data_IF_416514319068
#
_entry.id   IF_416514319068
#
_cell.length_a   1.000
_cell.length_b   1.000
_cell.length_c   1.000
_cell.angle_alpha   90.00
_cell.angle_beta   90.00
_cell.angle_gamma   90.00
#
_symmetry.space_group_name_H-M   'P 1'
#
loop_
_entity.id
_entity.type
_entity.pdbx_description
1 polymer ?
#
# COMPACT_ATOMS: atom_id res chain seq x y z
N UNK A 1 47.28 34.53 -35.33
CA UNK A 1 46.40 35.26 -34.55
C UNK A 1 45.57 34.28 -34.01
N UNK A 2 45.24 35.02 -33.02
CA UNK A 2 44.25 33.92 -31.89
C UNK A 2 43.29 33.95 -31.83
N UNK A 3 42.56 32.37 -31.37
CA UNK A 3 41.07 32.02 -31.80
C UNK A 3 40.61 32.77 -30.47
N UNK A 4 39.24 32.97 -30.41
CA UNK A 4 37.88 32.88 -29.70
C UNK A 4 36.95 32.36 -30.42
N UNK A 5 36.54 31.65 -30.29
CA UNK A 5 34.73 31.16 -30.51
C UNK A 5 34.47 30.55 -29.13
N UNK A 6 33.25 31.74 -28.51
CA UNK A 6 31.77 31.61 -27.51
C UNK A 6 31.09 30.60 -27.92
N UNK A 7 31.32 29.67 -27.41
CA UNK A 7 29.61 28.67 -26.74
C UNK A 7 29.40 29.12 -25.54
N UNK A 8 27.87 29.72 -25.95
CA UNK A 8 27.31 29.72 -25.10
C UNK A 8 26.37 28.93 -24.25
N UNK A 9 26.79 28.34 -23.00
CA UNK A 9 26.72 27.05 -22.21
C UNK A 9 25.01 27.31 -21.55
N UNK A 10 24.03 27.31 -22.06
CA UNK A 10 22.53 27.37 -21.03
C UNK A 10 22.90 26.41 -19.70
N UNK A 11 23.04 27.01 -18.83
CA UNK A 11 23.03 26.07 -17.45
C UNK A 11 21.32 26.18 -16.89
N UNK A 12 20.86 25.38 -17.07
CA UNK A 12 19.38 24.72 -16.70
C UNK A 12 19.32 24.69 -15.63
N UNK A 13 19.16 26.09 -14.27
CA UNK A 13 19.59 26.10 -12.74
C UNK A 13 18.32 24.88 -12.78
N UNK A 14 17.89 23.67 -12.46
CA UNK A 14 16.64 23.02 -12.02
C UNK A 14 16.59 23.30 -10.36
N UNK A 15 15.66 24.53 -10.18
CA UNK A 15 14.96 24.14 -8.91
C UNK A 15 14.59 23.39 -8.13
N UNK A 16 14.92 22.70 -7.47
CA UNK A 16 14.48 21.43 -6.36
C UNK A 16 13.53 22.15 -5.26
N UNK A 17 12.41 22.46 -5.99
CA UNK A 17 10.88 22.30 -4.96
C UNK A 17 11.04 21.61 -3.77
N UNK A 18 11.61 21.69 -2.66
CA UNK A 18 11.68 20.59 -1.64
C UNK A 18 10.11 21.18 -1.28
N UNK A 19 9.33 20.13 -1.51
CA UNK A 19 7.72 20.13 -0.42
C UNK A 19 8.00 19.95 1.21
N UNK A 20 8.06 21.18 1.68
CA UNK A 20 8.58 21.04 3.21
C UNK A 20 6.89 21.20 3.57
N UNK A 21 6.55 20.20 4.15
CA UNK A 21 5.26 19.89 4.50
C UNK A 21 5.38 20.43 5.93
N UNK A 22 4.37 21.66 6.26
CA UNK A 22 4.53 22.81 6.90
C UNK A 22 4.82 22.01 8.26
N UNK A 23 5.89 21.87 9.01
CA UNK A 23 5.64 21.33 10.40
C UNK A 23 5.14 22.52 11.26
N UNK A 24 4.11 21.47 12.39
CA UNK A 24 3.12 21.73 13.52
C UNK A 24 4.35 22.50 14.30
N UNK A 25 4.59 24.57 14.19
CA UNK A 25 4.71 24.74 15.35
C UNK A 25 4.13 24.23 16.80
N UNK A 26 4.36 22.97 17.34
CA UNK A 26 4.11 23.20 18.52
C UNK A 26 4.76 22.15 19.84
N UNK A 27 5.28 23.41 20.96
CA UNK A 27 5.96 22.76 22.08
C UNK A 27 5.51 22.02 22.80
N UNK A 28 6.40 20.80 23.05
CA UNK A 28 6.31 19.81 24.48
C UNK A 28 5.46 19.24 24.78
N UNK A 29 4.79 17.79 23.95
CA UNK A 29 3.63 17.81 24.26
C UNK A 29 3.57 16.81 23.18
N UNK A 30 4.37 15.62 22.66
CA UNK A 30 3.89 13.94 22.09
C UNK A 30 3.23 13.95 20.82
N UNK A 31 3.06 14.93 20.18
CA UNK A 31 2.47 14.41 18.74
C UNK A 31 2.79 15.29 17.59
N UNK A 32 3.79 15.68 17.48
CA UNK A 32 4.16 16.57 16.08
C UNK A 32 5.43 15.52 15.66
N UNK A 33 6.42 16.18 13.97
CA UNK A 33 7.75 14.90 13.74
C UNK A 33 8.53 14.93 14.32
N UNK A 34 8.83 13.79 14.33
CA UNK A 34 10.27 13.46 15.49
C UNK A 34 11.73 13.09 14.41
N UNK A 35 12.98 14.06 14.48
CA UNK A 35 13.61 13.44 13.90
C UNK A 35 14.33 11.90 14.05
N UNK A 36 14.24 11.61 15.02
CA UNK A 36 14.47 10.01 15.48
C UNK A 36 14.17 9.48 14.10
N UNK A 37 12.45 9.23 13.77
CA UNK A 37 11.68 9.03 12.91
C UNK A 37 12.56 8.63 11.60
N UNK A 38 13.47 9.95 11.54
CA UNK A 38 14.29 9.90 10.09
C UNK A 38 15.49 9.23 10.22
N UNK A 39 15.96 8.88 11.37
CA UNK A 39 17.44 7.86 11.71
C UNK A 39 17.66 6.84 11.67
N UNK A 40 18.57 6.37 10.35
CA UNK A 40 18.80 5.20 10.57
C UNK A 40 19.40 4.65 11.46
N UNK A 41 18.79 3.88 12.47
CA UNK A 41 19.35 2.96 13.71
C UNK A 41 20.70 2.50 13.50
N UNK A 42 21.04 2.53 12.46
CA UNK A 42 22.80 1.67 11.95
C UNK A 42 22.44 0.09 12.88
N UNK A 43 22.13 -0.30 13.02
CA UNK A 43 21.65 -2.12 12.94
C UNK A 43 22.46 -2.80 12.16
N UNK A 44 23.05 -2.22 11.11
CA UNK A 44 24.25 -3.66 10.52
C UNK A 44 23.27 -3.85 9.13
N UNK A 45 24.03 -4.83 8.61
CA UNK A 45 23.91 -5.94 7.17
C UNK A 45 23.34 -6.86 7.88
N UNK A 46 22.65 -7.64 6.26
CA UNK A 46 21.91 -8.84 7.20
C UNK A 46 22.30 -9.82 7.44
N UNK A 47 22.05 -10.41 8.40
CA UNK A 47 22.85 -11.34 9.62
C UNK A 47 22.43 -12.91 9.43
N UNK A 48 21.81 -13.57 8.25
CA UNK A 48 20.96 -14.48 8.31
C UNK A 48 21.46 -14.77 6.60
N UNK A 49 22.12 -15.68 5.95
CA UNK A 49 22.54 -16.03 4.25
C UNK A 49 20.69 -15.91 3.88
N UNK A 50 21.12 -15.60 2.33
CA UNK A 50 19.90 -15.94 1.66
C UNK A 50 20.57 -15.96 -0.06
N UNK A 51 20.09 -16.89 -1.08
CA UNK A 51 20.01 -16.91 -2.08
C UNK A 51 18.79 -16.37 -2.82
N UNK A 52 19.12 -16.10 -4.19
CA UNK A 52 18.28 -15.96 -5.26
C UNK A 52 17.24 -16.47 -5.63
N UNK A 53 16.15 -16.44 -6.19
CA UNK A 53 15.02 -17.34 -6.37
C UNK A 53 14.76 -18.72 -5.27
N UNK A 54 15.23 -18.24 -3.95
CA UNK A 54 14.60 -19.20 -2.31
C UNK A 54 13.76 -18.60 -1.20
N UNK A 55 13.64 -19.07 -1.05
CA UNK A 55 13.05 -18.75 0.60
C UNK A 55 13.35 -17.82 1.18
N UNK A 56 13.15 -16.60 1.11
CA UNK A 56 13.41 -15.23 1.96
C UNK A 56 13.80 -15.59 3.76
N UNK A 57 14.73 -15.05 4.12
CA UNK A 57 15.07 -15.14 5.40
C UNK A 57 13.97 -14.35 6.35
N UNK A 58 13.66 -14.79 7.03
CA UNK A 58 12.28 -14.02 8.11
C UNK A 58 13.44 -13.67 9.27
N UNK A 59 12.90 -12.79 10.10
CA UNK A 59 13.45 -12.53 11.20
C UNK A 59 12.40 -11.89 12.56
N UNK A 60 13.15 -12.33 13.59
CA UNK A 60 12.36 -11.43 14.41
C UNK A 60 12.14 -10.39 14.84
N UNK A 61 11.38 -9.49 15.23
CA UNK A 61 11.33 -7.93 15.11
C UNK A 61 12.44 -7.44 15.91
N UNK A 62 12.76 -7.69 17.11
CA UNK A 62 14.19 -7.48 17.67
C UNK A 62 15.21 -7.36 16.84
N UNK A 63 15.56 -8.67 16.17
CA UNK A 63 16.82 -8.96 15.10
C UNK A 63 16.70 -8.70 14.23
N UNK A 64 15.92 -7.72 13.61
CA UNK A 64 15.93 -7.15 12.05
C UNK A 64 16.78 -6.12 11.84
N UNK A 65 17.57 -6.26 10.65
CA UNK A 65 18.96 -5.71 10.32
C UNK A 65 17.80 -4.28 9.76
N UNK A 66 18.85 -3.04 9.17
CA UNK A 66 18.16 -2.07 8.77
C UNK A 66 18.26 -2.44 7.45
N UNK A 67 19.30 -2.96 6.33
CA UNK A 67 19.42 -3.68 5.09
C UNK A 67 18.63 -4.85 5.02
N UNK A 68 17.63 -5.14 4.45
CA UNK A 68 17.02 -6.37 4.18
C UNK A 68 17.64 -6.85 3.24
N UNK A 69 17.61 -6.65 1.87
CA UNK A 69 18.11 -6.89 0.56
C UNK A 69 18.90 -5.80 -0.25
N UNK A 70 18.93 -5.74 -1.48
CA UNK A 70 20.13 -4.99 -2.19
C UNK A 70 21.23 -5.60 -3.00
N UNK A 71 21.60 -4.58 -3.07
CA UNK A 71 22.93 -4.82 -4.61
C UNK A 71 23.89 -6.16 -3.87
N UNK A 72 23.78 -6.04 -2.70
CA UNK A 72 24.83 -7.35 -2.43
C UNK A 72 24.51 -8.52 -2.04
N UNK A 73 22.79 -8.94 -2.35
CA UNK A 73 22.36 -10.03 -1.91
C UNK A 73 22.47 -10.67 -3.39
N UNK A 74 22.42 -10.68 -4.16
CA UNK A 74 22.37 -10.93 -5.86
C UNK A 74 23.97 -10.92 -6.67
N UNK A 75 24.17 -11.37 -7.43
CA UNK A 75 25.14 -11.52 -8.64
C UNK A 75 24.49 -10.80 -9.81
N UNK A 76 23.13 -10.99 -10.09
CA UNK A 76 22.28 -10.17 -11.14
C UNK A 76 21.16 -9.49 -10.95
N UNK A 77 21.07 -8.43 -10.75
CA UNK A 77 19.69 -7.54 -10.89
C UNK A 77 18.83 -7.58 -11.86
N UNK A 78 17.55 -6.84 -12.35
CA UNK A 78 16.76 -6.84 -13.39
C UNK A 78 17.42 -6.31 -14.16
N UNK A 79 16.97 -6.89 -15.66
CA UNK A 79 17.92 -6.95 -16.99
C UNK A 79 18.81 -7.64 -16.99
N UNK A 80 19.42 -8.47 -16.22
CA UNK A 80 20.60 -8.91 -16.20
C UNK A 80 22.02 -8.14 -15.81
N UNK A 81 21.72 -6.83 -15.70
CA UNK A 81 22.69 -6.04 -14.89
C UNK A 81 23.83 -6.69 -13.58
N UNK A 82 25.07 -6.37 -13.46
CA UNK A 82 25.63 -7.07 -12.71
C UNK A 82 25.40 -6.42 -11.34
N UNK A 83 25.11 -7.05 -10.16
CA UNK A 83 24.82 -6.61 -8.72
C UNK A 83 23.47 -6.00 -8.99
N UNK A 84 22.01 -5.82 -7.95
CA UNK A 84 20.97 -5.28 -8.04
C UNK A 84 21.16 -3.91 -7.60
N UNK A 85 19.86 -3.74 -7.38
CA UNK A 85 19.85 -2.36 -6.89
C UNK A 85 19.71 -2.46 -5.66
N UNK A 86 20.54 -0.93 -4.62
CA UNK A 86 20.57 -0.93 -2.82
C UNK A 86 18.96 -0.73 -2.50
N UNK A 87 18.59 -0.96 -1.59
CA UNK A 87 18.03 -0.66 -0.57
C UNK A 87 17.79 0.75 -0.59
N UNK A 88 16.66 1.53 -1.04
CA UNK A 88 16.59 3.22 -0.67
C UNK A 88 16.46 3.86 0.78
N UNK A 89 16.04 2.65 2.08
CA UNK A 89 15.76 2.85 3.20
C UNK A 89 16.24 2.39 3.97
N UNK A 90 15.11 2.07 5.37
CA UNK A 90 16.06 1.40 6.37
C UNK A 90 14.54 0.32 7.06
N UNK A 91 14.88 -0.74 7.94
CA UNK A 91 14.09 -1.37 8.61
C UNK A 91 13.97 -1.50 9.97
N UNK A 92 15.01 -1.15 10.49
CA UNK A 92 14.77 -1.11 12.16
C UNK A 92 14.68 1.00 12.04
N UNK A 93 13.20 0.91 12.36
CA UNK A 93 12.17 1.92 12.55
C UNK A 93 12.28 2.63 13.95
N UNK A 94 12.48 3.56 14.01
CA UNK A 94 12.14 4.10 15.06
C UNK A 94 10.43 3.52 15.82
N UNK A 95 10.61 4.22 17.08
CA UNK A 95 9.12 3.63 18.06
C UNK A 95 8.68 4.57 18.39
N UNK A 96 7.00 4.47 18.36
CA UNK A 96 5.95 5.75 19.21
C UNK A 96 6.62 6.67 18.74
N UNK A 97 7.07 7.21 17.24
CA UNK A 97 7.39 8.50 17.01
C UNK A 97 6.95 8.12 15.16
N UNK A 98 7.04 9.43 14.51
CA UNK A 98 6.87 9.67 13.31
C UNK A 98 7.55 10.79 12.40
N UNK A 99 7.62 10.85 11.19
CA UNK A 99 8.28 11.83 10.55
C UNK A 99 7.73 11.60 8.88
N UNK A 100 6.89 12.65 8.15
CA UNK A 100 7.21 12.56 7.01
C UNK A 100 8.04 12.55 6.11
N UNK A 101 9.21 12.46 6.36
CA UNK A 101 10.74 12.21 5.30
C UNK A 101 11.22 11.23 5.94
N UNK A 102 10.37 10.13 6.71
CA UNK A 102 10.73 9.15 7.15
C UNK A 102 10.91 7.99 5.55
N UNK A 103 12.27 7.15 6.01
CA UNK A 103 12.02 6.11 5.17
C UNK A 103 12.00 4.77 5.25
N UNK A 104 11.30 4.82 6.55
CA UNK A 104 11.33 3.03 6.95
C UNK A 104 10.19 2.01 6.08
N UNK A 105 11.24 1.07 5.82
CA UNK A 105 10.57 -0.09 4.99
C UNK A 105 10.19 -1.30 5.88
N UNK A 106 9.82 -0.80 6.84
CA UNK A 106 8.81 -1.76 7.39
C UNK A 106 7.41 -1.00 7.64
N UNK A 107 6.33 -2.13 6.79
CA UNK A 107 5.27 -2.12 7.28
C UNK A 107 4.36 -2.79 8.43
N UNK A 108 3.31 -2.62 8.86
CA UNK A 108 2.29 -3.31 9.58
C UNK A 108 0.76 -3.15 9.21
N UNK A 109 0.22 -4.38 9.55
CA UNK A 109 -1.05 -4.92 9.34
C UNK A 109 -1.67 -5.50 10.73
N UNK A 110 -2.55 -4.65 11.45
CA UNK A 110 -2.65 -5.67 12.42
C UNK A 110 -4.34 -5.39 12.87
N UNK A 111 -4.58 -3.81 12.37
CA UNK A 111 -5.75 -3.20 12.26
C UNK A 111 -6.81 -2.24 11.53
N UNK A 112 -7.85 -2.25 11.72
CA UNK A 112 -8.59 -1.34 11.39
C UNK A 112 -7.54 0.21 11.26
N UNK A 113 -7.39 0.49 12.84
CA UNK A 113 -6.74 1.85 13.39
C UNK A 113 -4.98 1.47 13.52
N UNK A 114 -4.45 0.22 13.07
CA UNK A 114 -3.20 0.34 12.83
C UNK A 114 -2.38 -0.60 11.97
N UNK A 115 -2.83 -0.08 10.89
CA UNK A 115 -2.26 -0.55 9.09
C UNK A 115 -0.83 0.60 8.88
N UNK A 116 -0.25 0.46 7.96
CA UNK A 116 0.24 0.53 6.92
C UNK A 116 0.06 0.36 5.64
N UNK A 117 0.57 1.05 4.05
CA UNK A 117 0.07 1.29 3.11
C UNK A 117 1.78 1.70 2.57
N UNK A 118 1.74 0.71 1.87
CA UNK A 118 3.63 1.09 1.02
C UNK A 118 2.91 2.49 -0.29
N UNK A 119 3.78 3.51 -0.21
CA UNK A 119 4.24 4.52 -1.32
C UNK A 119 4.95 4.92 -1.43
N UNK A 120 5.31 5.81 -2.50
CA UNK A 120 6.62 6.37 -2.67
C UNK A 120 7.11 7.31 -1.69
N UNK A 121 8.31 7.24 -1.59
CA UNK A 121 9.16 8.40 -0.73
C UNK A 121 9.37 9.76 -1.18
N UNK A 122 9.15 9.72 -2.80
CA UNK A 122 9.25 10.60 -3.37
C UNK A 122 7.85 10.74 -4.51
N UNK A 123 7.64 12.00 -4.87
CA UNK A 123 6.32 12.28 -5.87
C UNK A 123 6.75 11.20 -7.24
N UNK A 124 5.91 10.56 -7.55
CA UNK A 124 5.52 10.24 -8.83
C UNK A 124 4.76 8.80 -8.52
N UNK A 125 4.50 7.85 -10.05
CA UNK A 125 3.67 7.12 -9.89
C UNK A 125 3.61 5.82 -9.09
N UNK A 126 3.22 5.08 -8.94
CA UNK A 126 3.40 3.83 -8.06
C UNK A 126 4.19 2.54 -8.82
N UNK A 127 4.04 2.41 -10.24
CA UNK A 127 4.68 2.14 -11.05
C UNK A 127 5.94 2.45 -11.14
N UNK A 128 6.64 3.65 -10.90
CA UNK A 128 7.49 4.37 -11.16
C UNK A 128 8.63 4.04 -9.98
N UNK A 129 7.60 3.64 -8.53
CA UNK A 129 8.01 4.30 -7.36
C UNK A 129 7.99 2.57 -6.53
N UNK A 130 7.55 1.59 -6.83
CA UNK A 130 7.58 0.37 -6.11
C UNK A 130 8.74 -0.27 -5.52
N UNK A 131 9.59 -0.03 -6.37
CA UNK A 131 11.40 -0.40 -5.78
C UNK A 131 11.97 0.43 -4.71
N UNK A 132 11.32 1.71 -4.84
CA UNK A 132 11.90 2.88 -3.72
C UNK A 132 11.27 3.11 -2.26
N UNK A 133 9.65 2.46 -2.44
CA UNK A 133 8.23 2.89 -2.07
C UNK A 133 8.97 2.58 -0.13
N UNK A 134 8.09 3.80 0.40
CA UNK A 134 8.17 3.52 2.07
C UNK A 134 6.68 3.13 2.33
N UNK A 135 7.09 2.52 4.02
CA UNK A 135 5.76 2.79 4.92
C UNK A 135 5.17 4.12 5.41
N UNK A 136 3.65 4.08 4.91
CA UNK A 136 2.68 5.09 5.48
C UNK A 136 2.19 4.62 6.79
N UNK A 137 1.69 4.48 7.43
CA UNK A 137 0.97 4.60 8.50
C UNK A 137 -0.40 5.09 9.02
N UNK A 138 -1.28 4.37 10.05
CA UNK A 138 -2.57 5.37 9.83
C UNK A 138 -2.00 5.37 11.71
N UNK A 139 -0.63 5.15 12.42
CA UNK A 139 -0.67 4.97 13.42
C UNK A 139 0.98 5.52 14.12
N UNK A 140 1.60 6.75 14.65
CA UNK A 140 2.43 7.24 15.38
C UNK A 140 3.51 5.84 15.74
N UNK A 141 3.11 4.71 15.80
CA UNK A 141 3.68 3.62 16.65
C UNK A 141 5.04 2.97 15.87
N UNK A 142 5.44 3.49 14.80
CA UNK A 142 5.99 1.99 13.85
C UNK A 142 7.76 3.50 13.25
N UNK A 143 7.69 4.44 13.33
CA UNK A 143 8.72 5.42 13.09
C UNK A 143 8.49 5.72 11.50
N UNK A 144 7.83 5.29 10.97
CA UNK A 144 7.05 5.81 9.54
C UNK A 144 6.28 7.01 8.85
N UNK A 145 5.84 7.43 7.66
CA UNK A 145 5.45 8.34 7.41
C UNK A 145 3.87 7.77 8.30
N UNK A 146 3.02 9.26 8.45
CA UNK A 146 1.28 9.23 8.80
C UNK A 146 0.64 9.01 7.14
N UNK A 147 -0.38 8.69 7.18
CA UNK A 147 -1.13 8.42 6.45
C UNK A 147 -2.02 9.62 6.85
N UNK A 148 -2.54 10.94 6.03
CA UNK A 148 -3.10 12.42 6.36
C UNK A 148 -4.43 11.53 6.82
N UNK A 149 -5.05 12.54 8.08
CA UNK A 149 -6.27 12.02 8.61
C UNK A 149 -6.87 13.28 7.00
N UNK A 150 -8.24 12.19 6.84
CA UNK A 150 -9.06 12.60 5.36
C UNK A 150 -8.68 11.99 4.49
N UNK A 151 -7.00 11.51 4.19
CA UNK A 151 -6.90 10.54 2.48
C UNK A 151 -8.07 9.24 2.86
N UNK A 152 -7.68 8.40 3.76
CA UNK A 152 -8.96 7.33 3.42
C UNK A 152 -10.13 7.51 4.13
N UNK A 153 -10.95 7.40 2.93
CA UNK A 153 -12.69 8.07 3.43
C UNK A 153 -13.75 6.57 3.21
N UNK A 154 -12.86 4.87 3.26
CA UNK A 154 -13.52 4.15 3.63
C UNK A 154 -12.61 3.28 3.78
N UNK A 155 -12.63 1.96 4.58
CA UNK A 155 -11.47 0.90 4.73
C UNK A 155 -12.26 -0.45 5.65
N UNK A 156 -12.28 -1.42 5.27
CA UNK A 156 -12.59 -2.53 5.52
C UNK A 156 -11.31 -3.84 5.64
N UNK A 157 -11.22 -3.53 7.06
CA UNK A 157 -10.66 -4.67 7.63
C UNK A 157 -11.18 -6.14 7.96
N UNK A 158 -10.52 -7.46 7.69
CA UNK A 158 -10.46 -8.31 7.78
C UNK A 158 -9.82 -9.36 8.15
N UNK A 159 -10.13 -10.34 9.32
CA UNK A 159 -9.49 -11.33 9.64
C UNK A 159 -10.04 -12.61 9.45
N UNK A 160 -9.51 -13.71 8.67
CA UNK A 160 -9.31 -14.77 8.30
C UNK A 160 -8.49 -16.06 8.84
N UNK A 161 -9.05 -16.78 8.73
CA UNK A 161 -8.28 -17.87 9.07
C UNK A 161 -6.77 -18.46 8.41
N UNK A 162 -6.56 -17.56 7.18
CA UNK A 162 -4.95 -18.21 6.38
C UNK A 162 -4.70 -16.39 6.07
N UNK A 163 -5.13 -14.92 6.53
CA UNK A 163 -4.52 -13.86 6.12
C UNK A 163 -5.53 -12.63 7.12
N UNK A 164 -4.73 -11.81 7.46
CA UNK A 164 -5.52 -10.08 7.24
C UNK A 164 -5.31 -9.55 6.09
N UNK A 165 -6.34 -8.90 5.59
CA UNK A 165 -6.28 -7.82 4.38
C UNK A 165 -6.98 -6.23 5.10
N UNK A 166 -6.90 -5.28 4.58
CA UNK A 166 -7.53 -3.84 4.85
C UNK A 166 -7.76 -3.40 3.25
N UNK A 167 -9.01 -3.38 3.00
CA UNK A 167 -9.31 -2.63 1.52
C UNK A 167 -10.25 -1.61 1.86
N UNK A 168 -10.05 -0.50 0.58
CA UNK A 168 -10.41 0.72 1.00
C UNK A 168 -10.52 2.00 -0.42
N UNK A 169 -11.01 3.38 0.18
CA UNK A 169 -10.62 4.15 -0.93
C UNK A 169 -10.63 5.49 -0.02
N UNK A 170 -10.08 6.04 -1.26
CA UNK A 170 -9.39 7.73 -0.67
C UNK A 170 -8.67 8.73 -1.32
N UNK A 171 -8.10 9.59 -0.67
CA UNK A 171 -7.11 10.70 -2.16
C UNK A 171 -5.77 10.14 -1.33
N UNK A 172 -5.18 9.29 -1.77
CA UNK A 172 -3.60 9.08 -1.94
C UNK A 172 -2.87 10.24 -2.83
N UNK A 173 -3.53 11.46 -3.11
CA UNK A 173 -1.92 12.47 -3.87
C UNK A 173 -1.16 12.69 -2.39
N UNK A 174 -2.42 12.86 -1.02
CA UNK A 174 -1.65 13.35 -0.27
C UNK A 174 -0.70 12.51 0.46
N UNK A 175 0.04 11.48 -0.18
CA UNK A 175 0.54 10.45 0.04
C UNK A 175 1.82 10.26 -1.17
N UNK A 176 2.05 11.35 -2.11
CA UNK A 176 3.05 11.65 -3.30
C UNK A 176 2.22 10.83 -4.61
N UNK A 177 1.53 10.38 -4.74
CA UNK A 177 0.93 9.68 -5.69
C UNK A 177 0.32 10.66 -6.67
N UNK A 178 0.32 10.58 -8.09
CA UNK A 178 -0.34 11.34 -9.03
C UNK A 178 -1.38 11.40 -8.75
N UNK A 179 -2.36 12.39 -9.05
CA UNK A 179 -3.71 11.93 -9.70
C UNK A 179 -3.89 11.50 -10.77
N UNK A 180 -4.91 10.52 -10.70
CA UNK A 180 -4.99 9.64 -12.00
C UNK A 180 -4.14 8.81 -12.56
N UNK A 181 -3.38 8.50 -11.21
CA UNK A 181 -2.65 7.43 -11.52
C UNK A 181 -2.99 5.78 -11.00
N UNK A 182 -3.47 5.25 -12.13
CA UNK A 182 -4.39 3.90 -11.66
C UNK A 182 -3.73 2.44 -11.05
N UNK A 183 -2.36 2.44 -10.96
CA UNK A 183 -1.59 2.29 -9.56
C UNK A 183 -0.87 1.26 -9.97
N UNK A 184 -0.53 0.57 -9.27
CA UNK A 184 0.84 -0.78 -8.89
C UNK A 184 0.63 -1.37 -7.89
N UNK A 185 1.80 -2.43 -7.79
CA UNK A 185 1.54 -3.72 -7.06
C UNK A 185 3.26 -3.03 -5.79
N UNK A 186 2.72 -2.96 -4.60
CA UNK A 186 4.26 -3.85 -3.77
C UNK A 186 4.13 -5.04 -3.58
N UNK A 187 5.04 -5.71 -3.26
CA UNK A 187 5.11 -7.47 -2.80
C UNK A 187 6.61 -7.88 -2.67
N UNK A 188 6.71 -8.98 -1.51
CA UNK A 188 7.96 -9.26 -0.86
C UNK A 188 9.03 -10.34 -2.21
N UNK A 189 8.69 -10.40 -3.33
CA UNK A 189 9.32 -11.09 -4.97
C UNK A 189 10.04 -9.94 -5.92
N UNK A 190 9.45 -9.06 -6.24
CA UNK A 190 9.36 -8.03 -7.96
C UNK A 190 10.42 -8.91 -9.05
N UNK A 191 11.01 -8.56 -9.26
CA UNK A 191 11.38 -9.25 -11.03
C UNK A 191 12.99 -9.74 -10.79
N UNK A 192 14.01 -9.36 -9.65
CA UNK A 192 15.16 -10.10 -9.56
C UNK A 192 15.07 -10.22 -8.15
N UNK A 193 13.69 -11.04 -7.56
CA UNK A 193 13.75 -11.45 -6.11
C UNK A 193 14.07 -10.59 -4.66
N UNK A 194 14.13 -9.31 -4.89
CA UNK A 194 14.53 -8.03 -4.10
C UNK A 194 13.65 -7.72 -3.30
N UNK A 195 12.35 -8.11 -3.87
CA UNK A 195 10.91 -7.30 -3.57
C UNK A 195 10.87 -6.13 -3.76
N UNK A 196 9.33 -5.60 -4.00
CA UNK A 196 9.25 -4.09 -4.24
C UNK A 196 8.11 -3.68 -2.80
N UNK A 197 8.82 -2.65 -2.52
CA UNK A 197 10.35 -1.92 -2.02
C UNK A 197 11.18 -2.77 -1.97
N UNK A 198 12.12 -3.06 -2.60
CA UNK A 198 13.66 -3.62 -2.49
C UNK A 198 13.79 -3.57 -0.66
N UNK A 199 14.16 -4.83 -0.61
CA UNK A 199 14.25 -4.56 1.07
C UNK A 199 12.66 -4.31 2.22
N UNK A 200 11.78 -4.36 1.61
CA UNK A 200 10.58 -4.03 2.03
C UNK A 200 9.94 -5.07 2.70
N UNK A 201 9.62 -5.35 4.48
CA UNK A 201 9.13 -5.96 5.47
C UNK A 201 7.38 -5.76 6.05
N UNK A 202 6.76 -6.64 5.91
CA UNK A 202 5.62 -6.38 6.38
C UNK A 202 5.80 -7.97 8.07
N UNK A 203 5.25 -6.82 9.03
CA UNK A 203 4.98 -7.69 10.36
C UNK A 203 3.44 -7.43 10.54
N UNK A 204 3.01 -8.29 11.28
CA UNK A 204 1.64 -8.54 12.17
C UNK A 204 1.64 -9.12 13.28
N UNK A 205 0.59 -8.71 14.40
CA UNK A 205 0.40 -9.15 15.38
C UNK A 205 -1.15 -10.02 15.35
N UNK A 206 -1.96 -9.69 14.01
CA UNK A 206 -3.34 -10.04 13.76
C UNK A 206 -3.12 -12.45 13.67
N UNK A 207 -2.07 -12.36 13.66
CA UNK A 207 -2.04 -14.02 13.34
C UNK A 207 -2.20 -14.47 14.12
N UNK A 208 -3.20 -15.44 14.52
CA UNK A 208 -3.35 -15.83 16.09
C UNK A 208 -3.04 -16.71 16.13
N UNK A 209 -1.80 -17.56 15.50
CA UNK A 209 -0.65 -18.07 15.80
C UNK A 209 0.81 -17.61 16.60
N UNK A 210 0.78 -16.48 16.47
CA UNK A 210 1.85 -15.66 17.00
C UNK A 210 1.28 -15.14 18.43
N UNK A 211 0.21 -15.03 18.89
CA UNK A 211 -0.14 -15.29 20.27
C UNK A 211 0.00 -13.40 20.10
N UNK A 212 -0.33 -12.75 19.49
CA UNK A 212 -0.17 -11.27 19.45
C UNK A 212 1.26 -10.92 19.03
N UNK A 213 2.30 -11.62 19.32
CA UNK A 213 4.05 -10.94 18.93
C UNK A 213 3.89 -10.72 17.62
N UNK A 214 4.69 -10.06 17.31
CA UNK A 214 4.97 -9.71 15.89
C UNK A 214 5.94 -10.72 14.90
N UNK A 215 4.57 -11.14 13.73
CA UNK A 215 4.91 -11.98 13.06
C UNK A 215 5.63 -11.49 11.67
N UNK A 216 6.27 -11.90 11.09
CA UNK A 216 6.97 -11.17 10.12
C UNK A 216 6.01 -12.25 8.74
N UNK A 217 5.67 -11.71 7.70
CA UNK A 217 4.53 -11.74 7.03
C UNK A 217 6.08 -12.25 5.92
N UNK A 218 5.67 -13.32 4.92
CA UNK A 218 6.41 -13.96 3.70
C UNK A 218 5.94 -13.46 2.55
N UNK A 219 4.53 -13.62 2.76
CA UNK A 219 3.60 -13.29 1.43
C UNK A 219 2.66 -12.13 2.05
N UNK A 220 3.10 -11.55 1.01
CA UNK A 220 2.22 -9.90 1.28
C UNK A 220 1.57 -9.69 -0.46
N UNK A 221 0.69 -8.42 -0.41
CA UNK A 221 0.82 -7.70 -1.86
C UNK A 221 0.13 -6.32 -1.18
N UNK A 222 0.44 -5.49 -1.61
CA UNK A 222 -0.16 -4.06 -1.96
C UNK A 222 -0.48 -3.25 -3.02
N UNK A 223 -1.71 -3.19 -3.42
CA UNK A 223 -2.05 -2.44 -4.74
C UNK A 223 -2.58 -0.95 -3.82
N UNK A 224 -1.83 -0.37 -4.65
CA UNK A 224 -1.97 1.29 -4.44
C UNK A 224 -2.45 2.29 -5.95
N UNK A 225 -3.34 3.05 -5.65
CA UNK A 225 -3.81 3.92 -6.72
C UNK A 225 -3.71 4.96 -6.18
N UNK A 226 -4.22 6.31 -7.36
CA UNK A 226 -4.77 7.66 -6.71
C UNK A 226 -5.92 7.90 -5.94
N UNK A 227 -6.49 6.33 -5.69
CA UNK A 227 -7.81 6.82 -4.97
C UNK A 227 -8.49 5.06 -4.16
N UNK A 228 -7.45 4.12 -4.53
CA UNK A 228 -8.10 3.45 -3.64
C UNK A 228 -6.73 2.15 -3.14
N UNK A 229 -7.07 1.67 -2.38
CA UNK A 229 -6.16 0.65 -2.06
C UNK A 229 -6.11 -1.28 -1.68
N UNK A 230 -5.21 -1.50 -1.36
CA UNK A 230 -5.92 -2.80 -0.57
C UNK A 230 -4.22 -3.59 -0.12
N UNK A 231 -4.12 -4.15 1.13
CA UNK A 231 -2.88 -4.65 1.59
C UNK A 231 -4.01 -6.45 1.94
N UNK A 232 -2.65 -7.23 1.84
CA UNK A 232 -3.75 -8.19 2.47
C UNK A 232 -1.99 -8.73 2.50
N UNK A 233 -2.26 -9.78 4.38
CA UNK A 233 -1.30 -10.07 4.73
C UNK A 233 -1.33 -11.76 5.15
N UNK A 234 -0.49 -12.72 4.30
CA UNK A 234 -0.91 -14.37 4.25
C UNK A 234 -0.11 -15.27 5.16
N UNK A 235 -0.58 -15.93 5.44
CA UNK A 235 0.52 -17.05 6.35
C UNK A 235 -0.52 -18.64 5.80
N UNK A 236 0.41 -19.51 6.50
CA UNK A 236 -0.02 -21.19 6.37
C UNK A 236 0.07 -21.69 5.05
N UNK A 237 0.03 -22.50 4.64
CA UNK A 237 0.55 -23.36 3.65
C UNK A 237 0.53 -22.82 1.81
N UNK A 238 -1.07 -21.89 1.72
CA UNK A 238 -1.48 -21.27 0.83
C UNK A 238 -1.21 -20.13 1.19
N UNK A 239 -0.10 -19.59 1.58
CA UNK A 239 0.28 -18.04 1.87
C UNK A 239 0.46 -17.42 0.24
N UNK A 240 1.04 -17.66 -0.23
CA UNK A 240 1.66 -17.13 -1.80
C UNK A 240 0.43 -17.40 -2.16
N UNK A 241 -0.27 -18.49 -3.08
CA UNK A 241 -1.42 -18.56 -3.61
C UNK A 241 -2.57 -17.29 -3.13
N UNK A 242 -2.54 -16.91 -1.79
CA UNK A 242 -3.46 -16.11 -1.15
C UNK A 242 -3.13 -14.65 -1.60
N UNK A 243 -1.41 -14.30 -1.62
CA UNK A 243 -0.94 -13.18 -1.93
C UNK A 243 -0.45 -13.45 -3.02
N UNK A 244 -0.92 -13.56 -4.30
CA UNK A 244 -0.20 -13.88 -5.28
C UNK A 244 0.18 -12.53 -5.66
N UNK A 245 1.58 -12.30 -6.40
CA UNK A 245 1.98 -10.95 -6.69
C UNK A 245 2.48 -11.05 -8.25
N UNK A 246 1.51 -12.00 -9.40
CA UNK A 246 1.64 -12.13 -11.30
C UNK A 246 0.88 -11.78 -11.70
N UNK A 247 -0.18 -10.41 -11.05
CA UNK A 247 -1.30 -9.99 -11.48
C UNK A 247 -1.28 -8.70 -11.25
N UNK A 248 -0.05 -7.76 -11.37
CA UNK A 248 0.20 -6.79 -10.83
C UNK A 248 -0.78 -5.49 -11.27
N UNK A 249 -0.98 -5.73 -12.71
CA UNK A 249 -1.39 -4.68 -13.48
C UNK A 249 -3.36 -4.91 -13.06
N UNK A 250 -4.14 -6.09 -12.60
CA UNK A 250 -5.50 -5.97 -12.40
C UNK A 250 -5.93 -5.28 -10.68
N UNK A 251 -4.84 -4.46 -10.40
CA UNK A 251 -5.55 -3.88 -9.06
C UNK A 251 -6.61 -4.65 -8.21
N UNK A 252 -6.96 -3.82 -7.37
CA UNK A 252 -7.27 -4.08 -6.08
C UNK A 252 -8.39 -4.95 -6.23
N UNK A 253 -9.49 -4.34 -6.48
CA UNK A 253 -11.02 -4.81 -6.68
C UNK A 253 -10.68 -6.49 -7.54
N UNK A 254 -10.01 -6.95 -8.38
CA UNK A 254 -9.74 -8.24 -8.76
C UNK A 254 -8.98 -8.76 -8.35
N UNK A 255 -7.41 -8.69 -7.36
CA UNK A 255 -6.83 -9.43 -6.75
C UNK A 255 -7.47 -9.72 -5.16
N UNK A 256 -8.01 -8.49 -4.48
CA UNK A 256 -8.68 -8.98 -3.17
C UNK A 256 -9.89 -8.19 -3.16
N UNK A 257 -11.11 -9.20 -3.91
CA UNK A 257 -12.34 -8.77 -3.62
C UNK A 257 -12.66 -8.76 -2.56
N UNK A 258 -13.10 -7.65 -1.95
CA UNK A 258 -13.88 -7.26 -0.76
C UNK A 258 -14.70 -5.83 -0.81
N UNK A 259 -15.24 -4.97 0.70
CA UNK A 259 -15.84 -3.98 0.37
C UNK A 259 -14.83 -2.79 0.30
N UNK A 260 -15.28 -1.75 -0.40
CA UNK A 260 -14.41 -0.78 -1.03
C UNK A 260 -15.63 1.08 -0.99
N UNK A 261 -16.41 0.78 0.03
CA UNK A 261 -17.51 1.59 0.05
C UNK A 261 -17.04 3.00 0.69
N UNK A 262 -17.04 4.10 0.36
CA UNK A 262 -16.64 5.20 0.59
C UNK A 262 -17.65 5.57 1.58
N UNK A 263 -16.98 6.03 3.33
CA UNK A 263 -18.26 6.09 4.37
C UNK A 263 -18.46 5.21 5.20
N UNK A 264 -17.42 3.92 4.76
CA UNK A 264 -17.57 2.82 5.78
C UNK A 264 -16.39 2.60 6.45
N UNK A 265 -15.94 2.19 7.69
CA UNK A 265 -15.09 2.10 8.15
C UNK A 265 -15.16 0.83 8.93
N UNK A 266 -14.60 -0.26 8.82
CA UNK A 266 -15.16 -1.75 9.69
C UNK A 266 -14.18 -2.97 9.57
N UNK A 267 -13.94 -3.29 11.03
CA UNK A 267 -13.39 -4.44 10.84
C UNK A 267 -14.24 -5.69 11.19
N UNK A 268 -13.76 -6.60 10.19
CA UNK A 268 -14.92 -7.52 9.96
C UNK A 268 -14.26 -9.51 10.60
N UNK A 269 -15.20 -10.36 10.95
CA UNK A 269 -14.47 -11.87 10.91
C UNK A 269 -14.92 -12.46 9.07
N UNK A 270 -13.71 -12.73 7.94
CA UNK A 270 -13.97 -13.29 7.01
C UNK A 270 -13.80 -14.99 6.44
N UNK A 271 -14.25 -15.02 5.75
CA UNK A 271 -14.35 -16.56 4.38
C UNK A 271 -13.09 -16.08 4.03
N UNK A 272 -12.42 -17.64 3.91
CA UNK A 272 -10.88 -16.96 3.25
C UNK A 272 -11.58 -17.45 1.73
N UNK A 273 -10.82 -16.39 0.69
CA UNK A 273 -11.09 -15.82 -0.45
C UNK A 273 -10.65 -17.27 -1.35
N UNK A 274 -11.21 -17.35 -2.18
CA UNK A 274 -10.75 -18.07 -3.58
C UNK A 274 -9.49 -17.28 -4.40
N UNK A 275 -8.84 -17.91 -4.69
CA UNK A 275 -7.39 -17.85 -5.04
C UNK A 275 -7.31 -17.17 -6.35
N UNK A 276 -6.52 -15.92 -6.19
CA UNK A 276 -6.56 -15.28 -7.98
C UNK A 276 -5.95 -16.06 -8.80
N UNK A 277 -7.04 -15.93 -9.79
CA UNK A 277 -6.86 -16.22 -11.32
C UNK A 277 -7.23 -18.18 -11.24
N UNK A 278 -7.67 -18.43 -10.09
CA UNK A 278 -8.02 -19.81 -10.12
C UNK A 278 -9.86 -19.66 -10.38
N UNK A 279 -10.37 -20.24 -11.80
CA UNK A 279 -11.08 -20.44 -12.18
C UNK A 279 -12.33 -21.53 -12.53
N UNK A 280 -12.31 -22.60 -11.33
CA UNK A 280 -12.90 -24.05 -11.10
C UNK A 280 -11.81 -24.73 -11.74
N UNK A 281 -11.53 -25.82 -12.83
CA UNK A 281 -10.40 -26.25 -13.00
C UNK A 281 -9.51 -25.28 -14.07
N UNK A 282 -9.43 -23.79 -14.46
CA UNK A 282 -8.74 -23.01 -15.43
C UNK A 282 -8.01 -22.24 -14.41
N UNK A 283 -6.83 -21.69 -15.45
CA UNK A 283 -5.65 -21.10 -14.39
C UNK A 283 -5.92 -19.62 -15.51
N UNK A 284 -5.99 -18.66 -14.98
CA UNK A 284 -5.88 -17.47 -15.90
C UNK A 284 -4.56 -16.89 -15.58
N UNK A 285 -3.72 -16.44 -16.80
CA UNK A 285 -2.19 -15.62 -16.50
C UNK A 285 -2.94 -14.22 -17.40
N UNK A 286 -1.61 -13.44 -16.54
CA UNK A 286 -1.87 -12.24 -16.86
C UNK A 286 -1.21 -11.73 -18.70
N UNK A 287 -2.04 -11.36 -19.46
CA UNK A 287 -1.73 -11.53 -20.40
C UNK A 287 -2.43 -12.22 -21.65
N UNK A 288 -3.16 -12.93 -20.70
CA UNK A 288 -3.99 -13.80 -21.94
C UNK A 288 -5.35 -13.34 -22.36
N UNK A 289 -5.75 -13.92 -23.65
CA UNK A 289 -6.31 -12.74 -24.73
C UNK A 289 -8.13 -12.31 -24.08
N UNK A 290 -7.98 -13.27 -23.09
CA UNK A 290 -9.44 -12.58 -22.18
C UNK A 290 -9.28 -12.80 -20.48
N UNK A 291 -9.51 -12.00 -20.08
CA UNK A 291 -9.40 -11.68 -18.59
C UNK A 291 -10.33 -11.92 -17.85
N UNK A 292 -11.08 -12.69 -17.06
CA UNK A 292 -11.48 -13.26 -16.46
C UNK A 292 -12.32 -11.74 -15.38
N UNK A 293 -13.71 -12.25 -15.22
CA UNK A 293 -14.31 -11.37 -14.27
C UNK A 293 -13.41 -11.41 -12.58
N UNK A 294 -13.49 -10.30 -12.14
CA UNK A 294 -12.85 -10.58 -10.27
C UNK A 294 -13.76 -11.78 -9.53
N UNK A 295 -12.96 -12.80 -8.77
CA UNK A 295 -13.92 -13.59 -7.83
C UNK A 295 -15.13 -12.58 -6.64
N UNK A 296 -15.39 -13.45 -6.51
CA UNK A 296 -17.04 -12.36 -5.94
C UNK A 296 -16.29 -12.15 -4.35
N UNK A 297 -16.51 -11.15 -3.75
CA UNK A 297 -15.85 -10.87 -2.22
C UNK A 297 -16.74 -11.91 -1.63
N UNK A 298 -15.37 -12.45 -0.70
CA UNK A 298 -15.49 -13.15 0.62
C UNK A 298 -16.59 -13.02 1.37
N UNK A 299 -17.79 -13.97 2.04
CA UNK A 299 -18.53 -13.31 3.11
C UNK A 299 -17.67 -12.66 4.43
N UNK A 300 -18.48 -11.61 4.68
CA UNK A 300 -17.96 -11.01 6.27
C UNK A 300 -18.88 -11.18 7.08
N UNK A 301 -18.69 -11.12 8.55
CA UNK A 301 -19.52 -11.02 9.68
C UNK A 301 -18.59 -10.64 11.23
N UNK A 302 -19.78 -10.22 11.81
CA UNK A 302 -18.78 -9.89 13.03
C UNK A 302 -18.38 -8.39 12.89
N UNK A 303 -18.95 -8.10 12.36
CA UNK A 303 -18.48 -6.30 11.63
C UNK A 303 -18.84 -5.29 13.03
N UNK A 304 -17.61 -4.88 12.92
CA UNK A 304 -18.02 -3.83 14.36
C UNK A 304 -17.35 -2.57 13.20
N UNK A 305 -18.19 -1.48 13.36
CA UNK A 305 -18.00 -0.60 13.00
C UNK A 305 -17.33 0.99 13.89
N UNK A 306 -16.53 1.68 12.74
CA UNK A 306 -16.23 3.10 13.28
C UNK A 306 -16.25 4.43 12.59
N UNK A 307 -16.24 5.38 13.23
CA UNK A 307 -16.61 6.81 12.79
C UNK A 307 -15.47 7.39 11.15
N UNK A 308 -14.17 6.83 11.70
CA UNK A 308 -13.05 6.81 10.66
C UNK A 308 -11.63 6.58 11.10
N UNK A 309 -10.62 7.09 11.15
CA UNK A 309 -9.43 6.64 11.13
C UNK A 309 -8.53 7.91 11.20
N UNK A 310 -7.70 8.28 12.60
CA UNK A 310 -7.37 9.50 12.89
C UNK A 310 -6.10 9.57 13.99
N UNK A 311 -5.34 9.61 13.75
CA UNK A 311 -3.98 10.62 14.28
C UNK A 311 -4.00 12.24 14.26
N UNK A 312 -4.69 12.88 14.26
CA UNK A 312 -4.64 14.39 14.24
C UNK A 312 -3.80 14.90 13.25
N UNK A 313 -2.86 14.23 12.07
CA UNK A 313 -2.47 14.96 10.87
C UNK A 313 -3.12 15.26 10.31
N UNK A 314 -3.53 16.05 9.66
CA UNK A 314 -4.79 16.37 9.06
C UNK A 314 -4.36 16.61 7.38
N UNK A 315 -5.18 15.98 6.19
CA UNK A 315 -4.87 16.12 5.17
C UNK A 315 -4.37 17.45 4.39
N UNK A 316 -3.70 18.07 4.07
CA UNK A 316 -2.99 19.43 3.83
C UNK A 316 -3.69 18.71 2.15
N UNK A 317 -4.67 19.76 1.51
CA UNK A 317 -4.98 19.99 0.38
C UNK A 317 -4.19 20.41 -0.63
N UNK A 318 -3.65 19.61 -1.49
CA UNK A 318 -2.30 20.36 -2.07
C UNK A 318 -3.31 20.67 -3.65
N UNK A 319 -3.30 22.15 -3.12
CA UNK A 319 -3.97 23.12 -3.93
C UNK A 319 -2.79 23.14 -4.71
N UNK A 320 -3.02 23.08 -6.27
CA UNK A 320 -1.88 23.11 -7.48
C UNK A 320 -1.56 24.58 -7.26
N UNK A 321 -0.60 25.18 -6.75
CA UNK A 321 -0.52 26.73 -7.43
C UNK A 321 0.18 26.30 -8.64
N UNK A 322 -0.80 26.52 -9.82
CA UNK A 322 -0.13 26.92 -10.94
C UNK A 322 0.43 28.31 -10.75
N UNK A 323 1.84 28.13 -11.49
CA UNK A 323 2.28 29.38 -11.52
C UNK A 323 1.60 30.47 -12.75
N UNK A 324 0.51 31.50 -12.21
CA UNK A 324 0.37 32.78 -13.15
C UNK A 324 1.18 33.78 -12.61
N UNK A 325 2.44 33.94 -13.43
CA UNK A 325 2.74 35.00 -13.66
C UNK A 325 2.51 35.87 -13.52
N UNK A 326 1.94 37.23 -12.66
CA UNK A 326 1.41 38.53 -12.46
C UNK A 326 2.52 39.07 -12.32
N UNK A 327 3.09 40.10 -13.37
CA UNK A 327 4.07 41.37 -13.21
C UNK A 327 3.36 42.27 -11.69
N UNK A 328 4.30 42.73 -11.54
CA UNK A 328 4.09 43.53 -10.38
C UNK A 328 3.51 44.72 -11.55
N UNK A 329 2.24 45.39 -10.66
CA UNK A 329 2.21 46.81 -10.26
C UNK A 329 2.13 47.09 -9.03
N UNK A 330 3.09 48.03 -8.79
CA UNK A 330 3.29 48.82 -7.53
C UNK A 330 2.13 50.08 -8.21
N UNK A 331 1.23 50.32 -6.61
CA UNK A 331 0.29 51.25 -6.46
C UNK A 331 0.30 52.03 -5.07
N UNK A 332 0.58 52.73 -4.83
CA UNK A 332 0.94 53.44 -3.60
C UNK A 332 -0.63 53.86 -3.27
N UNK A 333 -0.36 53.24 -1.52
CA UNK A 333 -1.48 53.46 -1.06
C UNK A 333 -1.42 54.64 -0.07
N UNK A 334 -2.57 55.71 -0.40
CA UNK A 334 -2.54 57.15 0.36
C UNK A 334 -3.67 56.74 1.23
N UNK A 335 -3.68 56.99 2.45
CA UNK A 335 -4.69 56.99 3.37
C UNK A 335 -5.75 57.56 3.50
N UNK A 336 -7.01 57.19 3.87
CA UNK A 336 -8.20 58.29 4.35
C UNK A 336 -8.74 56.97 5.47
N UNK A 337 -8.55 57.82 7.06
CA UNK A 337 -9.50 57.13 7.99
C UNK A 337 -10.96 57.82 8.01
N UNK A 338 -11.83 56.98 9.34
CA UNK A 338 -13.05 57.66 10.12
C UNK A 338 -14.19 57.00 8.53
N UNK A 339 -15.48 56.27 9.89
CA UNK A 339 -15.81 55.78 10.84
C UNK A 339 -17.19 55.46 10.39
N UNK A 340 -17.87 54.98 11.53
CA UNK A 340 -19.38 55.09 12.25
C UNK A 340 -19.82 53.95 11.67
N UNK A 341 -20.45 52.93 12.93
CA UNK A 341 -21.09 52.62 13.77
C UNK A 341 -22.76 52.30 13.41
N UNK A 342 -23.07 51.27 13.64
CA UNK A 342 -24.66 50.89 13.37
C UNK A 342 -24.87 49.90 13.72
N UNK A 343 -25.51 49.87 15.32
CA UNK A 343 -25.99 48.56 15.82
C UNK A 343 -27.38 48.40 15.49
N UNK A 344 -27.97 47.33 16.21
CA UNK A 344 -29.70 46.90 16.09
C UNK A 344 -30.09 46.66 15.13
N UNK A 345 -31.43 45.68 15.45
CA UNK A 345 -32.01 45.32 16.44
C UNK A 345 -32.98 43.92 15.61
N UNK A 346 -32.72 42.34 16.88
CA UNK A 346 -34.42 42.28 16.58
C UNK A 346 -35.42 41.69 15.68
N UNK A 347 -35.42 40.66 15.47
CA UNK A 347 -36.84 40.09 16.25
C UNK A 347 -37.17 38.49 15.82
N UNK A 348 -37.47 37.46 16.76
CA UNK A 348 -38.03 36.23 16.94
C UNK A 348 -39.60 36.98 17.10
N UNK A 349 -40.49 35.64 16.49
CA UNK A 349 -41.38 35.30 16.16
C UNK A 349 -41.58 33.64 15.80
N UNK A 350 -41.93 32.27 16.56
CA UNK A 350 -42.88 31.83 16.85
C UNK A 350 -44.56 31.92 16.74
N UNK A 351 -44.37 30.59 15.99
CA UNK A 351 -45.72 30.00 16.43
C UNK A 351 -45.85 28.73 15.13
N UNK A 352 -46.38 27.50 15.45
CA UNK A 352 -46.96 26.66 16.42
C UNK A 352 -47.39 25.51 15.63
N UNK A 353 -47.47 24.06 16.71
CA UNK A 353 -48.57 23.72 16.19
C UNK A 353 -48.98 22.75 15.59
N UNK A 354 -49.73 21.49 15.67
CA UNK A 354 -49.52 20.50 16.38
C UNK A 354 -50.30 19.39 15.46
N UNK A 355 -49.65 17.85 16.03
CA UNK A 355 -50.29 16.70 16.24
C UNK A 355 -51.76 16.06 15.24
N UNK A 356 -51.58 14.87 14.56
CA UNK A 356 -52.76 13.75 14.99
C UNK A 356 -52.16 12.45 14.41
N UNK A 357 -51.82 11.57 15.89
CA UNK A 357 -52.02 9.88 14.95
C UNK A 357 -53.51 9.66 15.32
N UNK A 358 -54.16 8.38 15.15
CA UNK A 358 -53.51 7.25 15.37
C UNK A 358 -54.89 6.04 14.45
N UNK A 359 -54.62 5.08 13.84
CA UNK A 359 -55.47 3.65 14.00
C UNK A 359 -54.82 2.31 13.62
N UNK A 360 -54.72 1.41 14.68
CA UNK A 360 -54.62 -0.07 14.62
C UNK A 360 -55.62 -0.70 13.80
N UNK A 361 -55.59 -2.47 13.73
CA UNK A 361 -54.81 -3.28 13.53
C UNK A 361 -55.26 -4.53 12.56
N UNK A 362 -54.31 -5.40 11.85
CA UNK A 362 -54.86 -6.85 11.80
C UNK A 362 -54.24 -7.89 11.39
N UNK A 363 -54.88 -9.21 11.75
CA UNK A 363 -54.54 -10.99 12.19
C UNK A 363 -54.98 -11.54 10.81
N UNK A 364 -54.27 -12.48 10.67
CA UNK A 364 -54.18 -14.06 10.61
C UNK A 364 -52.91 -14.86 9.92
N UNK A 365 -52.12 -16.06 10.53
CA UNK A 365 -52.65 -16.79 11.15
C UNK A 365 -52.67 -18.13 10.02
N UNK A 366 -51.59 -19.05 10.33
CA UNK A 366 -52.00 -20.87 9.81
C UNK A 366 -50.63 -21.39 8.84
N UNK A 367 -50.73 -22.47 9.06
CA UNK A 367 -50.02 -23.39 9.76
C UNK A 367 -49.46 -24.64 8.82
N UNK A 368 -48.59 -24.75 9.50
CA UNK A 368 -48.09 -26.45 8.74
C UNK A 368 -47.66 -27.00 7.32
N UNK A 369 -46.46 -28.08 7.41
CA UNK A 369 -46.28 -29.56 7.89
C UNK A 369 -45.33 -29.45 7.24
N UNK A 370 -44.31 -29.76 8.12
CA UNK A 370 -43.58 -31.45 8.56
C UNK A 370 -42.90 -32.06 7.14
N UNK A 371 -41.99 -32.74 7.44
CA UNK A 371 -40.96 -33.75 6.26
C UNK A 371 -39.87 -34.19 6.49
N UNK A 372 -39.86 -35.18 7.41
CA UNK A 372 -38.18 -35.86 7.85
C UNK A 372 -37.68 -36.64 7.05
N UNK A 373 -36.34 -37.03 6.95
CA UNK A 373 -35.60 -37.81 6.51
C UNK A 373 -34.48 -38.01 5.56
N UNK A 374 -33.21 -38.35 5.41
CA UNK A 374 -32.57 -39.37 6.44
C UNK A 374 -31.26 -39.68 5.66
N UNK A 375 -30.54 -40.08 5.96
CA UNK A 375 -29.16 -40.93 5.58
C UNK A 375 -28.98 -40.86 3.98
N UNK A 376 -27.18 -40.66 3.71
CA UNK A 376 -25.97 -41.34 4.76
C UNK A 376 -25.44 -42.04 3.75
N UNK A 377 -23.74 -41.83 3.27
CA UNK A 377 -23.08 -42.98 3.21
C UNK A 377 -21.43 -41.77 3.08
N UNK A 378 -20.77 -42.64 4.06
CA UNK A 378 -19.36 -42.08 4.44
C UNK A 378 -18.37 -43.17 2.84
N UNK A 379 -17.64 -42.42 2.37
CA UNK A 379 -16.05 -42.97 1.55
C UNK A 379 -15.27 -42.03 1.89
N UNK A 380 -14.32 -42.71 2.44
CA UNK A 380 -13.04 -41.99 3.12
C UNK A 380 -12.09 -42.62 1.61
N UNK A 381 -11.35 -41.85 1.05
CA UNK A 381 -9.92 -42.15 0.11
C UNK A 381 -8.60 -40.91 0.72
N UNK A 382 -8.46 -41.96 1.50
CA UNK A 382 -6.51 -41.09 1.39
C UNK A 382 -6.17 -41.23 -0.23
N UNK A 383 -5.25 -39.90 -0.17
CA UNK A 383 -4.32 -39.98 -1.43
C UNK A 383 -3.39 -38.77 -1.26
N UNK A 384 -2.26 -39.53 -0.85
CA UNK A 384 -1.17 -38.90 -0.86
C UNK A 384 -0.30 -38.93 -2.27
N UNK A 385 0.29 -37.99 -2.54
CA UNK A 385 1.23 -37.39 -3.80
C UNK A 385 1.45 -36.05 -3.43
N UNK A 386 2.83 -35.67 -2.87
CA UNK A 386 4.00 -36.01 -3.63
C UNK A 386 3.96 -34.28 -3.93
N UNK A 387 5.15 -33.83 -4.39
CA UNK A 387 5.67 -32.60 -4.59
C UNK A 387 6.66 -33.06 -6.33
N UNK A 388 6.14 -31.99 -7.38
CA UNK A 388 6.92 -32.39 -8.59
C UNK A 388 7.26 -30.78 -9.07
N UNK A 389 8.71 -30.77 -8.77
CA UNK A 389 9.10 -29.89 -9.22
C UNK A 389 9.72 -29.58 -10.63
N UNK A 390 9.10 -28.92 -11.59
CA UNK A 390 8.98 -28.84 -12.96
C UNK A 390 9.82 -27.57 -13.55
N UNK A 391 11.22 -28.13 -14.16
CA UNK A 391 12.22 -27.15 -14.75
C UNK A 391 11.36 -26.76 -16.20
N UNK A 392 11.84 -25.12 -16.02
CA UNK A 392 11.48 -24.21 -16.96
C UNK A 392 12.83 -24.61 -18.15
N UNK A 393 12.76 -25.12 -18.87
CA UNK A 393 13.99 -24.95 -20.44
C UNK A 393 13.08 -23.45 -21.38
N UNK A 394 14.02 -22.74 -21.19
CA UNK A 394 14.42 -21.64 -22.08
C UNK A 394 14.33 -21.79 -23.85
N UNK A 395 13.62 -22.03 -24.59
CA UNK A 395 13.49 -22.19 -25.37
C UNK A 395 14.27 -21.32 -26.64
N UNK A 396 15.62 -20.75 -26.80
CA UNK A 396 15.72 -19.24 -26.98
C UNK A 396 16.03 -19.51 -28.59
N UNK A 397 14.87 -18.93 -29.53
CA UNK A 397 14.81 -18.47 -30.90
C UNK A 397 15.88 -17.95 -31.39
N UNK A 398 16.60 -18.69 -31.95
CA UNK A 398 17.42 -17.87 -33.19
C UNK A 398 16.97 -16.95 -34.18
N UNK A 399 17.75 -15.86 -33.95
CA UNK A 399 17.65 -14.92 -35.40
C UNK A 399 19.44 -14.50 -35.89
N UNK A 400 19.33 -15.24 -36.39
CA UNK A 400 21.24 -15.13 -37.57
C UNK A 400 21.47 -14.72 -38.15
N UNK A 401 22.74 -14.00 -37.58
CA UNK A 401 23.30 -12.83 -39.28
C UNK A 401 24.93 -13.30 -39.29
N UNK A 402 24.95 -13.62 -40.12
CA UNK A 402 26.40 -13.75 -41.14
C UNK A 402 27.22 -12.71 -40.98
N UNK A 403 28.85 -12.43 -41.00
CA UNK A 403 29.55 -13.44 -41.18
C UNK A 403 31.44 -12.84 -41.33
N UNK A 404 32.42 -14.17 -41.04
CA UNK A 404 33.18 -14.17 -41.85
C UNK A 404 34.37 -13.20 -41.06
N UNK A 405 35.79 -13.63 -40.52
CA UNK A 405 37.06 -13.46 -40.50
C UNK A 405 38.08 -13.91 -39.54
N UNK A 406 38.73 -14.54 -40.48
CA UNK A 406 39.92 -15.63 -40.41
C UNK A 406 40.93 -14.74 -39.85
N UNK A 407 42.17 -15.79 -39.22
CA UNK A 407 43.47 -15.84 -38.88
C UNK A 407 43.51 -14.89 -37.81
N UNK A 408 45.11 -15.08 -37.17
CA UNK A 408 45.93 -16.47 -36.61
C UNK A 408 47.12 -15.40 -36.07
N UNK A 409 48.04 -16.53 -35.72
CA UNK A 409 49.35 -15.99 -34.66
C UNK A 409 49.27 -16.09 -33.46
N UNK A 410 49.21 -17.09 -32.74
CA UNK A 410 50.61 -17.85 -32.08
C UNK A 410 51.77 -16.73 -30.88
N UNK A 411 51.79 -16.78 -29.81
CA UNK A 411 52.33 -17.26 -29.21
C UNK A 411 52.31 -17.99 -27.51
#
# INVERSE_FOLDING_TARGET
MTKISLTAALVSALLVSSVSAQQPTGTSGGNGPDPRATTDLNRNQPTKSWTQWQPKATYAFSQLPDQYMGANRIESGEGGTPGGEPQSGYNTCARNTWNQDSKCQTAWINSLEDFCLWGPAEYGTVGEKERSGVAYCTTDKHGTRLIPDGTITGAHFVRTRDYVQVTGVGDFTSILIPEGDDGGEFDPHGADDLGNPIGGIVYTTANPASNGEPWFVSEWTNFMSYNQFCLRACWGERAAAQCEHIYDVMGCRWNIPANYDAGVFETCDGAVGQLQGIYGSSTFRQGDPVTPTAHPAPSSSNCSTQRTISHGLLAVSASQSSSASSSAASSSATGATASSSGTSSMTRSVNGAAASNPSSPGSSSNSNTSGSGSSGSTSTNQNNAASGASSLTVSAGLAGLFAIGAAAFAL
#
